data_IF_055012821430
#
_entry.id   IF_055012821430
#
_cell.length_a   1.000
_cell.length_b   1.000
_cell.length_c   1.000
_cell.angle_alpha   90.00
_cell.angle_beta   90.00
_cell.angle_gamma   90.00
#
_symmetry.space_group_name_H-M   'P 1'
#
loop_
_entity.id
_entity.type
_entity.pdbx_description
1 polymer ?
#
# COMPACT_ATOMS: atom_id res chain seq x y z
N UNK A 1 -38.84 -41.94 4.83
CA UNK A 1 -39.46 -42.56 6.18
C UNK A 1 -39.24 -44.06 6.86
N UNK A 2 -39.18 -44.33 7.86
CA UNK A 2 -39.99 -43.49 8.99
C UNK A 2 -38.21 -43.28 9.93
N UNK A 3 -38.03 -42.56 11.26
CA UNK A 3 -39.81 -41.25 11.11
C UNK A 3 -38.95 -40.61 12.21
N UNK A 4 -39.03 -39.34 12.06
CA UNK A 4 -38.85 -38.25 12.42
C UNK A 4 -39.80 -38.16 13.90
N UNK A 5 -39.95 -37.51 15.38
CA UNK A 5 -40.89 -36.58 15.80
C UNK A 5 -39.68 -35.88 17.00
N UNK A 6 -40.76 -34.90 17.46
CA UNK A 6 -40.00 -33.63 17.91
C UNK A 6 -40.26 -33.52 19.13
N UNK A 7 -39.20 -32.47 19.81
CA UNK A 7 -39.20 -31.81 20.94
C UNK A 7 -38.76 -30.20 20.42
N UNK A 8 -39.58 -29.50 20.33
CA UNK A 8 -40.45 -28.23 21.14
C UNK A 8 -39.64 -27.83 22.08
N UNK A 9 -39.34 -26.64 21.84
CA UNK A 9 -39.03 -25.73 23.07
C UNK A 9 -38.69 -24.49 22.36
N UNK A 10 -39.61 -23.53 22.75
CA UNK A 10 -39.66 -22.06 22.09
C UNK A 10 -39.15 -21.76 23.55
N UNK A 11 -38.45 -20.85 23.72
CA UNK A 11 -38.13 -19.81 24.56
C UNK A 11 -37.75 -17.92 24.10
N UNK A 12 -38.58 -17.60 23.77
CA UNK A 12 -38.87 -16.01 23.94
C UNK A 12 -38.06 -15.45 24.88
N UNK A 13 -37.24 -15.38 25.28
CA UNK A 13 -36.45 -14.84 26.32
C UNK A 13 -35.87 -13.14 26.34
N UNK A 14 -36.79 -12.70 26.54
CA UNK A 14 -36.43 -10.66 26.24
C UNK A 14 -35.76 -10.81 27.42
N UNK A 15 -34.90 -10.29 27.25
CA UNK A 15 -33.54 -9.72 28.30
C UNK A 15 -33.77 -7.98 28.00
N UNK A 16 -33.93 -7.68 29.28
CA UNK A 16 -34.28 -5.93 29.39
C UNK A 16 -32.95 -6.02 29.78
N UNK A 17 -32.18 -4.88 29.41
CA UNK A 17 -31.13 -4.54 29.88
C UNK A 17 -31.37 -3.16 30.72
N UNK A 18 -31.26 -3.74 31.82
CA UNK A 18 -31.39 -2.76 33.04
C UNK A 18 -30.28 -1.74 32.65
N UNK A 19 -30.93 -0.40 32.31
CA UNK A 19 -29.98 1.27 32.45
C UNK A 19 -29.65 1.69 33.57
N UNK A 20 -28.15 1.76 34.30
CA UNK A 20 -28.47 2.57 35.64
C UNK A 20 -28.24 3.73 34.59
N UNK A 21 -29.38 5.03 35.05
CA UNK A 21 -29.25 6.33 34.63
C UNK A 21 -28.44 7.09 35.49
N UNK A 22 -26.79 7.11 35.03
CA UNK A 22 -26.05 8.15 35.57
C UNK A 22 -25.59 9.47 34.77
N UNK A 23 -26.80 10.87 35.20
CA UNK A 23 -26.78 11.56 35.29
C UNK A 23 -25.30 12.14 35.36
N UNK A 24 -24.93 12.19 34.52
CA UNK A 24 -23.42 13.45 34.46
C UNK A 24 -24.11 14.46 33.92
N UNK A 25 -24.23 15.62 34.92
CA UNK A 25 -24.22 16.52 34.43
C UNK A 25 -22.65 17.31 34.88
N UNK A 26 -21.99 17.25 33.84
CA UNK A 26 -20.48 17.21 33.35
C UNK A 26 -20.88 19.36 33.01
N UNK A 27 -20.97 20.14 33.97
CA UNK A 27 -20.60 21.69 33.54
C UNK A 27 -19.23 21.12 32.59
N UNK A 28 -19.60 21.93 31.65
CA UNK A 28 -18.28 22.65 30.28
C UNK A 28 -17.37 23.30 31.29
N UNK A 29 -16.07 23.14 31.38
CA UNK A 29 -15.37 24.37 32.06
C UNK A 29 -15.00 24.95 31.76
N UNK A 30 -15.56 26.41 31.00
CA UNK A 30 -14.86 27.67 30.32
C UNK A 30 -13.50 27.63 31.44
N UNK A 31 -12.77 27.06 30.31
CA UNK A 31 -11.23 27.61 31.23
C UNK A 31 -11.27 29.01 30.62
N UNK A 32 -11.71 30.08 31.01
CA UNK A 32 -11.28 31.17 31.12
C UNK A 32 -9.56 31.41 31.49
N UNK A 33 -9.09 31.83 30.18
CA UNK A 33 -7.74 32.27 30.20
C UNK A 33 -7.87 33.96 30.79
N UNK A 34 -7.83 33.54 31.81
CA UNK A 34 -7.03 34.53 32.85
C UNK A 34 -6.27 35.58 32.41
N UNK A 35 -6.97 37.15 32.06
CA UNK A 35 -6.10 37.98 31.47
C UNK A 35 -5.53 38.51 33.35
N UNK A 36 -4.29 38.61 32.50
CA UNK A 36 -3.29 39.81 33.85
C UNK A 36 -3.89 40.75 34.33
N UNK A 37 -3.97 41.03 35.74
CA UNK A 37 -4.23 42.47 35.86
C UNK A 37 -2.97 43.36 35.67
N UNK A 38 -2.83 44.49 35.06
CA UNK A 38 -2.07 45.63 35.33
C UNK A 38 -2.52 45.78 36.93
N UNK A 39 -1.41 46.42 37.73
CA UNK A 39 -2.24 47.10 38.84
C UNK A 39 -2.18 48.64 38.08
N UNK A 40 -3.70 48.92 38.76
CA UNK A 40 -4.03 50.53 38.44
C UNK A 40 -2.75 51.65 38.69
N UNK A 41 -2.43 52.40 37.94
CA UNK A 41 -2.37 53.98 38.11
C UNK A 41 -3.14 54.78 37.67
N UNK A 42 -4.00 55.34 38.55
CA UNK A 42 -4.99 56.22 37.44
C UNK A 42 -4.22 57.56 37.02
N UNK A 43 -4.01 57.92 35.88
CA UNK A 43 -3.80 58.81 35.50
C UNK A 43 -5.14 59.87 34.35
N UNK A 44 -5.64 60.45 34.81
CA UNK A 44 -6.50 61.29 34.06
C UNK A 44 -6.14 62.01 32.76
N UNK A 45 -6.25 61.69 31.68
CA UNK A 45 -6.12 62.07 30.48
C UNK A 45 -7.34 62.22 29.67
N UNK A 46 -7.29 63.47 28.70
CA UNK A 46 -8.86 63.76 28.54
C UNK A 46 -8.83 62.90 26.75
N UNK A 47 -9.96 63.03 26.43
CA UNK A 47 -10.83 61.99 25.32
C UNK A 47 -9.41 61.56 24.60
N UNK A 48 -9.49 60.48 24.61
CA UNK A 48 -9.42 59.37 23.36
C UNK A 48 -10.46 58.48 23.02
N UNK A 49 -11.47 59.21 22.60
CA UNK A 49 -12.65 58.79 21.86
C UNK A 49 -11.76 58.18 20.34
N UNK A 50 -12.04 57.31 19.75
CA UNK A 50 -11.37 56.63 18.37
C UNK A 50 -10.39 55.98 18.25
N UNK A 51 -10.27 55.26 19.21
CA UNK A 51 -9.24 53.69 18.76
C UNK A 51 -9.47 52.39 19.25
N UNK A 52 -10.86 52.28 19.32
CA UNK A 52 -10.91 50.59 19.30
C UNK A 52 -12.05 50.39 17.81
N UNK A 53 -10.64 50.30 16.98
CA UNK A 53 -11.13 49.48 16.06
C UNK A 53 -11.07 47.91 16.30
N UNK A 54 -11.48 47.32 17.36
CA UNK A 54 -11.98 46.37 17.32
C UNK A 54 -12.34 45.92 15.32
N UNK A 55 -10.46 45.10 14.92
CA UNK A 55 -10.78 44.22 13.88
C UNK A 55 -11.75 43.12 13.91
N UNK A 56 -12.47 42.90 12.64
CA UNK A 56 -13.54 42.02 12.98
C UNK A 56 -13.21 40.72 13.44
N UNK A 57 -13.43 39.60 13.93
CA UNK A 57 -13.12 38.57 13.84
C UNK A 57 -13.34 37.71 12.52
N UNK A 58 -12.23 37.25 12.21
CA UNK A 58 -12.47 36.26 10.63
C UNK A 58 -13.48 35.83 10.86
N UNK A 59 -14.28 35.66 9.66
CA UNK A 59 -15.34 35.07 9.33
C UNK A 59 -15.33 33.70 8.87
N UNK A 60 -15.57 32.65 9.51
CA UNK A 60 -15.36 31.41 9.53
C UNK A 60 -16.19 30.30 8.69
N UNK A 61 -17.65 31.02 8.27
CA UNK A 61 -18.81 30.83 7.31
C UNK A 61 -17.93 30.16 5.95
N UNK A 62 -17.15 31.28 5.18
CA UNK A 62 -16.39 30.72 4.01
C UNK A 62 -16.15 29.45 4.23
N UNK A 63 -14.81 29.34 5.35
CA UNK A 63 -14.48 27.83 5.05
C UNK A 63 -14.96 26.68 5.67
N UNK A 64 -16.46 26.90 6.65
CA UNK A 64 -17.02 25.74 6.74
C UNK A 64 -17.94 25.69 5.38
N UNK A 65 -18.61 26.27 4.66
CA UNK A 65 -18.96 26.21 3.50
C UNK A 65 -18.39 25.65 2.35
N UNK A 66 -16.58 25.61 2.67
CA UNK A 66 -15.80 24.96 1.62
C UNK A 66 -15.86 23.30 2.31
N UNK A 67 -15.74 23.25 3.30
CA UNK A 67 -15.42 21.93 4.16
C UNK A 67 -17.04 21.18 4.17
N UNK A 68 -18.07 21.81 4.40
CA UNK A 68 -19.14 21.51 3.83
C UNK A 68 -19.91 20.37 2.55
N UNK A 69 -19.26 21.52 1.86
CA UNK A 69 -19.15 21.19 0.18
C UNK A 69 -18.19 19.59 -0.37
N UNK A 70 -17.03 20.03 0.58
CA UNK A 70 -16.46 18.57 0.30
C UNK A 70 -17.01 17.28 0.88
N UNK A 71 -17.09 17.26 1.83
CA UNK A 71 -17.89 16.34 3.35
C UNK A 71 -19.18 15.91 2.13
N UNK A 72 -19.88 16.86 0.99
CA UNK A 72 -20.64 16.43 0.50
C UNK A 72 -20.52 15.89 -1.09
N UNK A 73 -19.06 15.59 -1.13
CA UNK A 73 -18.44 14.87 -2.34
C UNK A 73 -18.38 16.12 -3.61
N UNK A 74 -18.75 17.53 -3.58
CA UNK A 74 -18.91 18.74 -4.54
C UNK A 74 -17.22 19.13 -4.12
N UNK A 75 -16.42 18.72 -4.43
CA UNK A 75 -14.63 19.19 -4.77
C UNK A 75 -14.75 20.24 -5.60
N UNK A 76 -15.70 20.84 -7.07
CA UNK A 76 -15.44 21.97 -7.64
C UNK A 76 -16.26 23.33 -7.00
N UNK A 77 -17.58 22.95 -6.22
CA UNK A 77 -17.67 23.82 -5.18
C UNK A 77 -16.77 24.04 -3.91
N UNK A 78 -16.13 23.01 -3.30
CA UNK A 78 -14.86 23.76 -2.49
C UNK A 78 -14.48 24.19 -3.02
N UNK A 79 -13.52 23.80 -4.06
CA UNK A 79 -12.29 24.58 -4.95
C UNK A 79 -12.63 26.45 -5.69
N UNK A 80 -14.25 26.39 -5.64
CA UNK A 80 -14.71 27.92 -5.92
C UNK A 80 -14.71 28.79 -4.68
N UNK A 81 -14.70 27.99 -3.33
CA UNK A 81 -14.94 28.68 -2.27
C UNK A 81 -13.50 28.59 -1.83
N UNK A 82 -12.50 27.95 -2.09
CA UNK A 82 -11.15 27.98 -1.93
C UNK A 82 -10.66 29.46 -2.28
N UNK A 83 -10.44 29.17 -3.64
CA UNK A 83 -10.29 30.95 -4.61
C UNK A 83 -10.86 31.93 -4.42
N UNK A 84 -11.80 32.02 -3.55
CA UNK A 84 -12.74 33.27 -3.02
C UNK A 84 -11.93 33.85 -1.95
N UNK A 85 -11.60 32.24 -1.00
CA UNK A 85 -10.91 33.24 0.38
C UNK A 85 -9.64 34.03 0.24
N UNK A 86 -8.89 34.55 1.17
CA UNK A 86 -7.94 35.50 0.62
C UNK A 86 -7.17 34.72 0.82
N UNK A 87 -6.09 35.22 0.11
CA UNK A 87 -4.62 34.54 -0.78
C UNK A 87 -3.80 34.43 0.05
N UNK A 88 -3.17 33.07 1.00
CA UNK A 88 -2.44 32.65 1.56
C UNK A 88 -2.89 32.67 2.99
N UNK A 89 -4.39 32.85 3.02
CA UNK A 89 -4.91 32.59 4.34
C UNK A 89 -4.92 31.25 5.15
N UNK A 90 -4.62 31.10 6.42
CA UNK A 90 -4.77 29.76 6.86
C UNK A 90 -6.39 29.32 6.17
N UNK A 91 -7.19 29.58 6.40
CA UNK A 91 -8.41 29.29 6.16
C UNK A 91 -8.34 28.67 4.69
N UNK A 92 -7.47 29.48 3.80
CA UNK A 92 -7.49 29.15 1.92
C UNK A 92 -6.47 27.92 2.35
N UNK A 93 -5.33 28.14 3.08
CA UNK A 93 -4.39 27.18 3.33
C UNK A 93 -5.24 25.45 3.71
N UNK A 94 -6.09 25.88 5.01
CA UNK A 94 -6.35 24.29 5.70
C UNK A 94 -7.56 23.90 4.35
N UNK A 95 -8.60 24.84 3.55
CA UNK A 95 -8.97 24.11 2.65
C UNK A 95 -8.85 23.67 1.32
N UNK A 96 -7.53 24.07 0.64
CA UNK A 96 -6.31 23.76 -0.29
C UNK A 96 -6.21 22.26 0.17
N UNK A 97 -5.73 22.17 1.25
CA UNK A 97 -5.37 20.98 1.86
C UNK A 97 -6.18 19.75 2.32
N UNK A 98 -7.30 20.28 2.85
CA UNK A 98 -8.72 19.19 2.98
C UNK A 98 -8.85 18.92 1.15
N UNK A 99 -9.19 19.48 0.61
CA UNK A 99 -9.79 19.41 -0.90
C UNK A 99 -8.51 18.35 -1.74
N UNK A 100 -7.50 18.29 -1.43
CA UNK A 100 -6.09 17.49 -2.26
C UNK A 100 -5.99 16.11 -1.55
N UNK A 101 -6.62 16.49 -0.11
CA UNK A 101 -6.77 15.34 0.48
C UNK A 101 -8.07 13.95 0.41
N UNK A 102 -8.76 14.89 0.45
CA UNK A 102 -10.09 14.39 0.45
C UNK A 102 -11.27 14.19 -0.99
N UNK A 103 -11.00 15.65 -1.97
CA UNK A 103 -11.71 15.71 -3.02
C UNK A 103 -12.08 15.11 -3.67
N UNK A 104 -10.94 13.76 -3.77
CA UNK A 104 -11.56 13.03 -4.44
C UNK A 104 -11.25 12.69 -6.03
N UNK A 105 -12.00 12.22 -7.00
CA UNK A 105 -11.29 11.83 -8.38
C UNK A 105 -11.88 13.15 -9.17
N UNK A 106 -12.34 14.28 -9.02
CA UNK A 106 -12.69 15.24 -9.41
C UNK A 106 -11.71 16.81 -9.08
N UNK A 107 -10.72 15.90 -7.99
CA UNK A 107 -9.43 17.16 -8.14
C UNK A 107 -8.27 16.94 -9.40
N UNK A 108 -8.25 18.09 -10.06
CA UNK A 108 -6.77 17.66 -10.51
C UNK A 108 -5.80 18.05 -10.12
N UNK A 109 -4.87 16.89 -10.82
CA UNK A 109 -3.26 17.08 -10.34
C UNK A 109 -2.33 18.36 -10.20
N UNK A 110 -2.72 19.25 -10.56
CA UNK A 110 -2.42 20.85 -10.17
C UNK A 110 -2.76 21.40 -8.98
N UNK A 111 -4.18 20.76 -8.57
CA UNK A 111 -4.57 21.48 -7.25
C UNK A 111 -4.05 20.72 -6.30
N UNK A 112 -3.46 19.41 -6.16
CA UNK A 112 -2.80 18.80 -5.20
C UNK A 112 -1.62 19.03 -5.29
N UNK A 113 -0.83 19.10 -6.62
CA UNK A 113 0.68 19.44 -6.49
C UNK A 113 0.71 21.18 -5.63
N UNK A 114 -0.05 22.14 -6.01
CA UNK A 114 0.43 23.36 -5.38
C UNK A 114 -0.66 23.35 -3.94
N UNK A 115 -1.65 22.62 -3.42
CA UNK A 115 -1.59 22.49 -2.21
C UNK A 115 -0.38 22.40 -1.52
N UNK A 116 0.20 21.24 -2.22
CA UNK A 116 1.50 20.62 -1.38
C UNK A 116 2.96 21.04 -1.50
N UNK A 117 3.02 22.22 -2.24
CA UNK A 117 3.80 22.67 -2.69
C UNK A 117 4.05 24.19 -1.39
N UNK A 118 2.73 24.58 -1.40
CA UNK A 118 2.26 25.59 -0.60
C UNK A 118 2.16 25.67 0.94
N UNK A 119 2.34 23.60 1.33
CA UNK A 119 2.55 23.29 2.49
C UNK A 119 2.97 22.01 3.04
N UNK A 120 4.53 22.27 2.85
CA UNK A 120 5.45 21.14 2.77
C UNK A 120 5.88 20.07 4.22
N UNK A 121 5.40 21.06 4.99
CA UNK A 121 5.17 20.55 6.23
C UNK A 121 4.16 20.06 7.26
N UNK A 122 3.29 20.21 6.73
CA UNK A 122 1.58 19.51 6.64
C UNK A 122 1.76 18.43 6.63
N UNK A 123 0.24 17.63 7.51
CA UNK A 123 0.32 16.18 7.50
C UNK A 123 -0.42 15.42 6.29
N UNK A 124 0.03 14.22 5.99
CA UNK A 124 -0.44 13.41 4.86
C UNK A 124 0.01 13.85 3.10
N UNK A 125 1.62 14.70 3.75
CA UNK A 125 2.46 14.48 2.16
C UNK A 125 2.22 13.51 1.43
N UNK A 126 2.28 12.02 1.87
CA UNK A 126 2.23 10.84 1.66
C UNK A 126 0.71 10.72 0.51
N UNK A 127 -0.31 11.12 1.30
CA UNK A 127 -1.55 10.67 0.68
C UNK A 127 -1.48 11.84 -0.33
N UNK A 128 -1.17 13.20 -0.20
CA UNK A 128 -1.05 14.31 -1.20
C UNK A 128 -0.16 13.85 -2.61
N UNK A 129 0.56 12.90 -2.56
CA UNK A 129 1.48 12.72 -3.59
C UNK A 129 1.00 11.40 -4.20
N UNK A 130 0.12 10.12 -3.40
CA UNK A 130 -0.61 9.31 -4.12
C UNK A 130 -1.74 9.85 -4.44
N UNK A 131 -2.77 10.57 -4.75
CA UNK A 131 -3.60 11.72 -5.13
C UNK A 131 -3.47 12.45 -6.00
N UNK A 132 -2.59 12.97 -5.88
CA UNK A 132 -1.62 13.57 -7.17
C UNK A 132 -0.98 12.42 -8.76
N UNK A 133 -0.56 11.21 -8.13
CA UNK A 133 0.06 10.68 -9.01
C UNK A 133 -1.65 9.99 -9.74
N UNK A 134 -2.58 9.29 -8.88
CA UNK A 134 -3.87 8.86 -9.88
C UNK A 134 -4.41 10.03 -10.01
N UNK A 135 -3.81 11.66 -10.03
CA UNK A 135 -5.00 12.41 -10.62
C UNK A 135 -3.90 12.59 -12.12
N UNK A 136 -3.02 12.92 -12.31
CA UNK A 136 -2.30 12.42 -13.19
C UNK A 136 -3.17 11.04 -14.17
N UNK A 137 -2.89 9.99 -13.68
CA UNK A 137 -3.11 9.25 -14.49
C UNK A 137 -4.47 9.35 -15.17
N UNK A 138 -5.54 9.53 -14.03
CA UNK A 138 -6.66 10.14 -15.03
C UNK A 138 -6.89 11.32 -16.08
N UNK A 139 -6.09 12.30 -15.45
CA UNK A 139 -6.06 13.41 -16.83
C UNK A 139 -4.82 13.24 -17.83
N UNK A 140 -4.09 12.03 -17.86
CA UNK A 140 -3.14 11.66 -18.84
C UNK A 140 -2.86 12.61 -19.90
N UNK A 141 -1.94 14.01 -19.27
CA UNK A 141 -1.57 14.80 -19.47
C UNK A 141 -0.25 14.22 -20.60
N UNK A 142 0.15 15.68 -21.33
CA UNK A 142 1.43 15.19 -22.13
C UNK A 142 2.47 14.60 -21.60
N UNK A 143 3.59 13.78 -22.11
CA UNK A 143 4.43 13.46 -21.67
C UNK A 143 5.71 14.39 -20.84
N UNK A 144 5.45 15.43 -21.39
CA UNK A 144 6.71 16.29 -20.37
C UNK A 144 6.25 16.62 -19.17
N UNK A 145 4.90 17.14 -19.53
CA UNK A 145 3.95 17.45 -17.65
C UNK A 145 3.89 16.61 -16.93
N UNK A 146 4.24 14.83 -17.45
CA UNK A 146 3.93 14.07 -16.88
C UNK A 146 5.17 14.31 -16.31
N UNK A 147 6.39 13.71 -16.59
CA UNK A 147 7.73 13.50 -16.24
C UNK A 147 8.39 14.90 -15.34
N UNK A 148 7.94 16.38 -15.48
CA UNK A 148 8.11 17.30 -14.95
C UNK A 148 7.48 17.13 -13.59
N UNK A 149 5.56 16.86 -13.29
CA UNK A 149 5.62 16.51 -12.06
C UNK A 149 5.86 15.36 -11.04
N UNK A 150 6.36 14.29 -11.62
CA UNK A 150 7.29 13.76 -10.83
C UNK A 150 8.66 13.80 -10.36
N UNK A 151 9.40 15.02 -10.87
CA UNK A 151 10.47 15.85 -10.78
C UNK A 151 11.42 14.85 -10.28
N UNK A 152 11.95 13.73 -10.93
CA UNK A 152 12.76 12.66 -10.76
C UNK A 152 12.40 11.79 -9.51
N UNK A 153 11.59 11.99 -8.87
CA UNK A 153 10.76 11.21 -7.86
C UNK A 153 10.76 10.00 -8.05
N UNK A 154 10.15 8.69 -7.45
CA UNK A 154 9.93 7.30 -8.17
C UNK A 154 8.25 7.42 -7.49
N UNK A 155 7.16 6.87 -8.26
CA UNK A 155 5.85 6.59 -8.15
C UNK A 155 5.29 5.63 -7.06
N UNK A 156 4.29 5.90 -6.37
CA UNK A 156 4.01 5.17 -5.08
C UNK A 156 3.04 4.79 -5.07
N UNK A 157 2.19 4.43 -6.65
CA UNK A 157 0.76 4.27 -6.99
C UNK A 157 1.10 3.41 -8.40
N UNK A 158 0.16 2.36 -8.35
CA UNK A 158 0.33 1.43 -9.60
C UNK A 158 0.13 2.82 -10.65
N UNK A 159 -0.89 3.34 -10.74
CA UNK A 159 -1.48 4.61 -11.46
C UNK A 159 -0.26 5.54 -11.90
N UNK A 160 0.76 5.50 -11.05
CA UNK A 160 2.15 6.17 -10.74
C UNK A 160 2.80 6.31 -11.83
N UNK A 161 3.11 4.60 -11.41
CA UNK A 161 4.23 3.94 -12.39
C UNK A 161 3.63 3.72 -14.12
N UNK A 162 2.65 3.61 -14.24
CA UNK A 162 1.62 3.38 -15.49
C UNK A 162 1.62 4.92 -16.33
N UNK A 163 1.27 5.65 -15.40
CA UNK A 163 1.40 7.17 -16.33
C UNK A 163 2.52 7.63 -16.38
N UNK A 164 3.69 7.00 -15.55
CA UNK A 164 4.97 8.18 -15.73
C UNK A 164 5.57 7.25 -16.84
N UNK A 165 5.57 5.47 -16.63
CA UNK A 165 6.22 4.36 -17.42
C UNK A 165 5.87 5.02 -19.11
N UNK A 166 4.12 5.23 -19.41
CA UNK A 166 4.06 5.73 -20.86
C UNK A 166 4.78 6.91 -21.14
N UNK A 167 4.46 8.10 -20.32
CA UNK A 167 5.29 9.24 -20.45
C UNK A 167 7.14 9.32 -21.02
N UNK A 168 8.13 8.26 -20.65
CA UNK A 168 8.77 7.77 -20.52
C UNK A 168 8.84 6.97 -21.96
N UNK A 169 8.37 6.12 -22.28
CA UNK A 169 7.98 5.19 -23.80
C UNK A 169 8.00 6.37 -24.40
N UNK A 170 6.74 7.34 -24.55
CA UNK A 170 6.23 8.33 -25.54
C UNK A 170 7.71 8.76 -25.51
N UNK A 171 8.46 9.74 -25.06
CA UNK A 171 9.60 10.54 -25.14
C UNK A 171 10.93 9.88 -24.98
N UNK A 172 10.87 8.46 -26.02
CA UNK A 172 11.85 7.06 -26.12
C UNK A 172 12.82 7.16 -25.36
N UNK A 173 12.50 7.21 -24.02
CA UNK A 173 13.35 6.85 -23.16
C UNK A 173 13.46 5.50 -21.75
N UNK A 174 13.31 4.74 -22.86
CA UNK A 174 12.91 3.22 -22.13
C UNK A 174 14.02 3.04 -20.86
N UNK A 175 14.91 3.53 -20.61
CA UNK A 175 15.91 3.04 -19.68
C UNK A 175 15.52 3.78 -18.82
N UNK A 176 14.58 4.96 -18.50
CA UNK A 176 13.91 5.89 -17.39
C UNK A 176 12.61 4.71 -17.16
N UNK A 177 11.94 4.36 -17.92
CA UNK A 177 10.62 3.67 -18.25
C UNK A 177 10.79 2.44 -17.50
N UNK A 178 12.01 1.66 -17.63
CA UNK A 178 12.09 0.57 -16.80
C UNK A 178 13.01 0.57 -15.50
N UNK A 179 13.48 1.82 -15.32
CA UNK A 179 13.95 2.48 -14.27
C UNK A 179 12.24 2.43 -13.00
N UNK A 180 11.71 2.57 -13.81
CA UNK A 180 10.17 2.69 -12.52
C UNK A 180 9.53 1.53 -12.53
N UNK A 181 9.23 0.95 -13.97
CA UNK A 181 8.99 -0.54 -13.47
C UNK A 181 9.67 -1.73 -12.96
N UNK A 182 10.40 -1.85 -13.10
CA UNK A 182 11.28 -2.98 -12.50
C UNK A 182 11.42 -3.10 -10.88
N UNK A 183 11.67 -1.99 -10.14
CA UNK A 183 11.69 -2.00 -8.71
C UNK A 183 10.20 -2.53 -8.18
N UNK A 184 8.86 -1.53 -8.90
CA UNK A 184 7.63 -1.79 -8.62
C UNK A 184 7.67 -2.89 -9.05
N UNK A 185 7.82 -3.78 -9.96
CA UNK A 185 7.28 -5.21 -10.82
C UNK A 185 7.52 -6.07 -10.27
N UNK A 186 8.74 -5.91 -9.18
CA UNK A 186 9.31 -7.18 -8.94
C UNK A 186 8.72 -7.47 -7.31
N UNK A 187 8.31 -6.38 -6.16
CA UNK A 187 7.56 -6.49 -5.17
C UNK A 187 6.26 -5.91 -5.17
N UNK A 188 5.63 -5.34 -5.67
CA UNK A 188 4.21 -5.00 -5.67
C UNK A 188 3.25 -6.23 -5.51
N UNK A 189 2.32 -6.16 -4.32
CA UNK A 189 1.35 -6.86 -4.50
C UNK A 189 0.05 -6.26 -5.57
N UNK A 190 -0.53 -7.12 -6.68
CA UNK A 190 -1.37 -6.54 -7.52
C UNK A 190 -1.84 -7.60 -7.56
N UNK A 191 -3.72 -7.47 -7.61
CA UNK A 191 -4.78 -7.79 -8.29
C UNK A 191 -4.84 -8.54 -9.70
N UNK A 192 -5.39 -9.68 -9.86
CA UNK A 192 -5.10 -10.24 -11.50
C UNK A 192 -5.17 -9.43 -12.52
N UNK A 193 -6.40 -8.18 -12.46
CA UNK A 193 -6.41 -6.78 -12.84
C UNK A 193 -5.60 -6.15 -13.25
N UNK A 194 -4.65 -5.63 -12.49
CA UNK A 194 -3.63 -4.65 -12.89
C UNK A 194 -2.69 -5.04 -12.79
N UNK A 195 -2.08 -6.34 -12.50
CA UNK A 195 -1.01 -7.36 -13.23
C UNK A 195 -1.15 -7.44 -14.70
N UNK A 196 -2.23 -8.05 -15.12
CA UNK A 196 -2.59 -8.06 -16.93
C UNK A 196 -2.63 -7.11 -17.41
N UNK A 197 -2.81 -6.08 -16.67
CA UNK A 197 -2.92 -4.12 -17.62
C UNK A 197 -1.43 -3.97 -17.80
N UNK A 198 -0.69 -4.09 -16.73
CA UNK A 198 1.10 -3.64 -16.67
C UNK A 198 1.41 -5.02 -17.64
N UNK A 199 1.33 -6.32 -17.44
CA UNK A 199 1.87 -6.94 -18.94
C UNK A 199 1.42 -6.34 -20.06
N UNK A 200 0.38 -6.53 -20.16
CA UNK A 200 -0.21 -6.08 -21.78
C UNK A 200 0.24 -4.73 -22.03
N UNK A 201 1.48 -3.51 -21.30
CA UNK A 201 1.70 -2.15 -21.60
C UNK A 201 3.00 -2.34 -21.90
N UNK A 202 3.69 -3.32 -20.82
CA UNK A 202 4.88 -3.40 -20.89
C UNK A 202 5.66 -4.59 -20.32
N UNK A 203 4.78 -5.61 -20.33
CA UNK A 203 5.42 -6.90 -20.12
C UNK A 203 6.68 -7.17 -21.60
N UNK A 204 7.39 -6.48 -22.25
CA UNK A 204 8.31 -6.42 -22.98
C UNK A 204 9.06 -5.57 -23.35
N UNK A 205 8.87 -4.49 -22.18
CA UNK A 205 10.21 -3.83 -21.79
C UNK A 205 10.45 -4.12 -20.08
N UNK A 206 10.16 -5.00 -19.37
CA UNK A 206 10.85 -5.44 -18.20
C UNK A 206 11.43 -6.98 -18.39
N UNK A 207 12.78 -7.14 -18.08
CA UNK A 207 13.56 -7.60 -17.76
C UNK A 207 12.79 -9.01 -17.60
N UNK A 208 13.15 -10.41 -18.71
CA UNK A 208 12.87 -11.86 -18.20
C UNK A 208 13.25 -12.17 -16.26
N UNK A 209 14.71 -11.25 -16.18
CA UNK A 209 15.31 -11.03 -14.54
C UNK A 209 14.15 -10.59 -13.31
N UNK A 210 13.68 -9.73 -13.90
CA UNK A 210 12.39 -9.29 -12.98
C UNK A 210 11.18 -10.15 -12.93
N UNK A 211 10.81 -10.57 -14.12
CA UNK A 211 9.60 -11.62 -13.75
C UNK A 211 10.05 -12.77 -13.00
N UNK A 212 11.25 -13.24 -13.36
CA UNK A 212 12.08 -14.24 -13.09
C UNK A 212 12.23 -13.94 -11.33
N UNK A 213 12.55 -12.83 -10.70
CA UNK A 213 12.04 -12.66 -9.42
C UNK A 213 11.14 -12.38 -8.59
N UNK A 214 9.90 -11.68 -9.78
CA UNK A 214 8.83 -11.75 -9.11
C UNK A 214 7.77 -13.14 -9.04
N UNK A 215 7.96 -14.00 -10.16
CA UNK A 215 7.81 -15.42 -9.95
C UNK A 215 8.30 -16.54 -8.73
N UNK A 216 9.07 -15.97 -8.48
CA UNK A 216 9.81 -16.56 -7.08
C UNK A 216 9.27 -16.08 -5.90
N UNK A 217 9.35 -14.87 -6.01
CA UNK A 217 8.50 -14.29 -4.58
C UNK A 217 7.02 -14.45 -4.48
N UNK A 218 6.72 -14.88 -5.42
CA UNK A 218 5.05 -15.25 -5.38
C UNK A 218 4.61 -16.37 -4.84
N UNK A 219 6.02 -17.19 -5.67
CA UNK A 219 5.88 -18.92 -4.82
C UNK A 219 6.24 -18.59 -2.88
N UNK A 220 7.31 -17.97 -3.09
CA UNK A 220 7.39 -17.79 -1.47
C UNK A 220 6.50 -16.78 -0.23
N UNK A 221 5.33 -16.50 -1.55
CA UNK A 221 4.39 -16.16 -0.64
C UNK A 221 2.77 -16.53 -0.89
N UNK A 222 3.14 -18.35 -0.96
CA UNK A 222 1.87 -18.63 -1.19
C UNK A 222 0.71 -18.44 -2.79
N UNK A 223 1.30 -18.08 -3.36
CA UNK A 223 0.63 -16.88 -4.71
C UNK A 223 1.05 -17.61 -6.07
N UNK A 224 0.72 -18.89 -5.91
CA UNK A 224 1.28 -19.84 -7.24
C UNK A 224 0.81 -19.64 -8.60
N UNK A 225 -0.95 -19.18 -8.04
CA UNK A 225 -1.71 -19.30 -9.55
C UNK A 225 -1.32 -17.72 -10.30
N UNK A 226 -0.52 -16.87 -9.50
CA UNK A 226 -0.11 -15.61 -9.82
C UNK A 226 1.17 -15.55 -10.28
N UNK A 227 2.61 -16.92 -10.02
CA UNK A 227 3.54 -17.21 -10.01
C UNK A 227 3.43 -17.76 -11.76
N UNK A 228 2.32 -18.57 -11.97
CA UNK A 228 2.21 -19.18 -13.05
C UNK A 228 1.71 -18.25 -14.14
N UNK A 229 0.97 -16.87 -14.12
CA UNK A 229 0.46 -16.13 -15.08
C UNK A 229 1.82 -15.78 -15.56
N UNK A 230 3.22 -14.92 -15.07
CA UNK A 230 4.31 -14.55 -15.32
C UNK A 230 5.31 -15.84 -15.91
N UNK A 231 5.40 -16.98 -15.52
CA UNK A 231 6.22 -17.78 -15.40
C UNK A 231 7.10 -17.82 -16.91
N UNK A 232 5.52 -17.94 -18.43
CA UNK A 232 6.58 -18.08 -19.76
C UNK A 232 7.14 -16.94 -19.33
N UNK A 233 6.97 -15.00 -19.13
CA UNK A 233 8.08 -14.33 -19.40
C UNK A 233 9.19 -13.98 -18.61
N UNK A 234 9.34 -15.26 -17.55
CA UNK A 234 10.44 -15.47 -16.83
C UNK A 234 11.02 -16.25 -17.77
N UNK A 235 10.82 -17.12 -18.39
CA UNK A 235 11.35 -18.33 -19.27
C UNK A 235 11.39 -19.24 -18.02
N UNK A 236 10.73 -19.66 -17.41
CA UNK A 236 10.65 -20.32 -16.09
C UNK A 236 9.98 -21.22 -16.08
N UNK A 237 8.97 -21.52 -17.44
CA UNK A 237 7.48 -22.32 -16.96
C UNK A 237 7.45 -23.82 -16.60
N UNK A 238 8.81 -24.25 -16.64
CA UNK A 238 8.90 -25.71 -16.09
C UNK A 238 8.97 -25.45 -14.74
N UNK A 239 9.68 -25.04 -14.04
CA UNK A 239 10.28 -24.37 -12.80
C UNK A 239 8.68 -24.40 -12.35
N UNK A 240 8.08 -23.23 -12.61
CA UNK A 240 6.51 -22.96 -12.13
C UNK A 240 6.01 -24.25 -12.21
N UNK A 241 5.41 -24.58 -12.97
CA UNK A 241 4.82 -25.95 -12.90
C UNK A 241 5.12 -27.18 -11.84
N UNK A 242 6.41 -27.20 -11.86
CA UNK A 242 7.08 -28.06 -10.70
C UNK A 242 7.07 -27.54 -9.22
N UNK A 243 7.04 -26.44 -8.83
CA UNK A 243 6.73 -25.88 -8.09
C UNK A 243 5.49 -25.66 -7.74
N UNK A 244 4.57 -25.12 -8.21
CA UNK A 244 3.23 -25.08 -8.06
C UNK A 244 2.43 -26.81 -7.87
N UNK A 245 3.34 -27.99 -8.14
CA UNK A 245 3.01 -29.29 -7.67
C UNK A 245 3.50 -29.68 -6.35
N UNK A 246 4.53 -29.24 -6.35
CA UNK A 246 5.61 -29.60 -5.11
C UNK A 246 4.51 -29.09 -4.30
N UNK A 247 4.42 -27.59 -4.34
CA UNK A 247 3.59 -27.21 -3.21
C UNK A 247 2.28 -27.47 -2.93
N UNK A 248 1.02 -28.12 -3.97
CA UNK A 248 -0.24 -28.92 -3.80
C UNK A 248 0.30 -30.41 -2.90
N UNK A 249 1.77 -30.85 -3.18
CA UNK A 249 1.77 -32.36 -2.42
C UNK A 249 1.47 -33.22 -3.85
N UNK A 250 1.08 -32.94 -5.11
CA UNK A 250 0.60 -33.47 -5.72
C UNK A 250 1.73 -34.71 -6.07
N UNK A 251 1.14 -36.14 -6.36
CA UNK A 251 1.73 -37.01 -6.71
C UNK A 251 3.07 -37.09 -7.93
N UNK A 252 2.29 -36.24 -9.18
CA UNK A 252 3.56 -36.15 -9.88
C UNK A 252 4.61 -34.73 -9.67
N UNK A 253 4.77 -34.23 -8.88
CA UNK A 253 5.90 -32.94 -8.28
C UNK A 253 7.00 -33.83 -8.93
N UNK A 254 7.76 -35.21 -8.30
CA UNK A 254 8.75 -35.34 -8.39
C UNK A 254 9.09 -35.57 -10.04
N UNK A 255 8.41 -36.42 -11.03
CA UNK A 255 8.34 -36.18 -12.38
C UNK A 255 8.68 -34.49 -13.06
N UNK A 256 8.18 -33.45 -12.11
CA UNK A 256 7.66 -32.30 -12.69
C UNK A 256 8.93 -31.89 -12.43
N UNK A 257 9.71 -31.79 -11.13
CA UNK A 257 11.22 -31.38 -10.51
C UNK A 257 12.04 -32.30 -11.31
N UNK A 258 11.75 -33.21 -11.72
CA UNK A 258 13.18 -33.65 -12.52
C UNK A 258 13.10 -33.57 -14.17
N UNK A 259 12.14 -32.70 -14.44
CA UNK A 259 12.20 -32.22 -15.70
C UNK A 259 12.65 -31.40 -15.74
N UNK A 260 12.63 -29.91 -14.75
CA UNK A 260 13.32 -28.58 -14.75
C UNK A 260 14.87 -28.28 -16.02
N UNK A 261 14.67 -27.98 -16.36
CA UNK A 261 16.17 -27.88 -17.73
C UNK A 261 17.14 -27.28 -16.38
N UNK A 262 18.20 -27.24 -16.44
CA UNK A 262 19.44 -26.70 -15.61
C UNK A 262 19.16 -25.18 -15.76
N UNK A 263 19.26 -24.70 -16.88
CA UNK A 263 19.10 -23.23 -16.92
C UNK A 263 17.91 -22.21 -15.93
N UNK A 264 16.66 -22.98 -15.56
CA UNK A 264 15.99 -22.90 -14.77
C UNK A 264 15.82 -23.09 -13.21
N UNK A 265 16.73 -23.90 -13.25
CA UNK A 265 17.28 -24.48 -11.38
C UNK A 265 17.94 -22.84 -10.89
N UNK A 266 17.19 -22.17 -10.31
CA UNK A 266 17.24 -21.18 -9.41
C UNK A 266 17.33 -21.65 -7.90
N UNK A 267 17.44 -20.86 -6.81
CA UNK A 267 16.95 -21.19 -5.65
C UNK A 267 16.03 -22.04 -5.56
N UNK A 268 14.95 -20.84 -5.95
CA UNK A 268 13.22 -21.60 -5.43
C UNK A 268 13.37 -23.38 -6.43
N UNK A 269 14.25 -23.65 -7.06
CA UNK A 269 14.30 -25.20 -7.07
C UNK A 269 14.53 -26.11 -6.14
N UNK A 270 15.49 -25.71 -5.28
CA UNK A 270 15.82 -26.55 -4.55
C UNK A 270 14.60 -26.40 -3.25
N UNK A 271 14.61 -25.06 -2.91
CA UNK A 271 13.22 -24.38 -2.05
C UNK A 271 11.96 -25.53 -2.73
N UNK A 272 11.77 -25.83 -3.68
CA UNK A 272 10.33 -26.69 -3.79
C UNK A 272 10.33 -28.18 -3.72
N UNK A 273 11.61 -28.46 -3.92
CA UNK A 273 12.35 -30.10 -3.88
C UNK A 273 12.17 -30.35 -2.34
N UNK A 274 12.82 -29.36 -1.33
CA UNK A 274 12.65 -29.52 -0.20
C UNK A 274 11.37 -29.44 0.45
N UNK A 275 10.64 -28.47 -0.05
CA UNK A 275 9.20 -28.05 0.55
C UNK A 275 8.20 -29.60 0.35
N UNK A 276 8.82 -30.01 -0.72
CA UNK A 276 8.07 -31.42 -1.07
C UNK A 276 8.28 -32.44 -0.42
N UNK A 277 9.60 -32.89 0.05
CA UNK A 277 10.01 -33.81 0.79
C UNK A 277 9.36 -33.44 1.77
N UNK A 278 9.74 -31.87 2.30
CA UNK A 278 8.99 -32.03 3.89
C UNK A 278 7.38 -32.13 4.27
N UNK A 279 7.04 -32.34 2.98
CA UNK A 279 5.47 -32.27 3.23
C UNK A 279 4.81 -33.92 3.18
N UNK A 280 6.15 -34.69 2.62
CA UNK A 280 6.30 -36.14 2.67
C UNK A 280 6.95 -37.04 3.88
N UNK A 281 7.43 -35.75 5.39
CA UNK A 281 8.01 -36.12 5.94
C UNK A 281 9.30 -36.52 6.30
N UNK A 282 10.09 -36.57 4.91
CA UNK A 282 11.25 -37.18 4.71
C UNK A 282 11.91 -35.72 4.85
N UNK A 283 12.52 -34.89 6.39
CA UNK A 283 13.09 -34.33 6.54
C UNK A 283 14.62 -34.15 6.14
N UNK A 284 14.86 -35.49 6.72
CA UNK A 284 16.65 -35.73 6.04
C UNK A 284 16.75 -35.28 4.42
N UNK A 285 15.57 -36.29 3.46
CA UNK A 285 15.75 -35.72 2.33
C UNK A 285 16.20 -33.82 1.93
N UNK A 286 14.87 -33.57 2.59
CA UNK A 286 14.56 -31.99 2.57
C UNK A 286 15.99 -31.28 3.18
N UNK A 287 16.50 -31.24 4.14
CA UNK A 287 17.32 -30.56 4.86
C UNK A 287 19.10 -30.88 3.79
N UNK A 288 18.80 -31.92 3.34
CA UNK A 288 20.08 -32.38 2.08
C UNK A 288 20.06 -31.76 0.83
N UNK A 289 18.91 -31.41 0.39
CA UNK A 289 18.46 -30.11 -0.53
C UNK A 289 18.86 -28.68 -0.27
N UNK A 290 18.38 -28.74 1.00
CA UNK A 290 18.63 -27.09 1.52
C UNK A 290 20.39 -26.76 1.56
N UNK A 291 21.02 -27.50 2.02
CA UNK A 291 22.21 -27.68 2.24
C UNK A 291 23.01 -27.53 0.50
N UNK A 292 22.52 -27.81 -0.41
CA UNK A 292 22.46 -27.51 -2.07
C UNK A 292 22.35 -26.28 -2.64
N UNK A 293 21.49 -25.59 -1.83
CA UNK A 293 21.14 -24.30 -2.02
C UNK A 293 22.04 -23.18 -2.09
N UNK A 294 21.77 -21.93 -2.93
CA UNK A 294 23.10 -21.37 -2.69
C UNK A 294 22.90 -20.10 -1.51
N UNK A 295 23.86 -19.93 -1.06
CA UNK A 295 23.86 -18.91 0.18
C UNK A 295 23.68 -17.35 0.09
N UNK A 296 24.18 -16.72 -1.17
CA UNK A 296 23.67 -15.08 -1.27
C UNK A 296 22.32 -15.04 -1.40
N UNK A 297 22.59 -13.93 -0.78
CA UNK A 297 21.01 -13.42 -0.30
C UNK A 297 20.19 -12.86 -1.15
N UNK A 298 21.56 -12.40 -2.44
CA UNK A 298 20.34 -12.16 -3.93
C UNK A 298 19.83 -13.06 -4.76
N UNK A 299 20.54 -14.19 -4.59
CA UNK A 299 20.11 -15.99 -5.45
C UNK A 299 18.77 -16.34 -4.83
N UNK A 300 18.50 -16.13 -3.20
CA UNK A 300 17.53 -16.48 -2.52
C UNK A 300 16.04 -15.99 -2.71
N UNK A 301 16.49 -14.59 -3.24
CA UNK A 301 14.72 -13.71 -3.90
C UNK A 301 14.20 -13.82 -2.64
N UNK A 302 14.23 -14.11 -1.43
CA UNK A 302 13.33 -13.71 -0.38
C UNK A 302 14.08 -14.58 1.27
N UNK A 303 15.10 -14.03 1.92
CA UNK A 303 15.61 -14.75 2.03
C UNK A 303 14.99 -15.37 3.73
N UNK A 304 14.12 -14.66 4.14
CA UNK A 304 13.25 -14.98 5.29
C UNK A 304 12.56 -15.99 4.93
N UNK A 305 11.82 -16.43 4.03
CA UNK A 305 11.13 -17.62 3.64
C UNK A 305 12.24 -18.82 3.66
N UNK A 306 13.50 -18.39 3.18
CA UNK A 306 14.64 -19.86 3.42
C UNK A 306 14.58 -19.94 4.81
N UNK A 307 14.85 -18.83 5.62
CA UNK A 307 15.32 -18.86 7.54
C UNK A 307 14.10 -19.69 7.94
N UNK A 308 12.63 -19.97 7.54
CA UNK A 308 11.82 -20.23 7.84
C UNK A 308 11.35 -21.71 7.58
N UNK A 309 12.07 -22.12 6.53
CA UNK A 309 12.35 -23.23 5.89
C UNK A 309 13.56 -24.13 6.76
N UNK A 310 14.68 -23.52 6.88
CA UNK A 310 15.38 -23.92 7.60
C UNK A 310 15.23 -24.55 8.95
N UNK A 311 14.72 -23.16 9.55
CA UNK A 311 14.61 -23.39 10.73
C UNK A 311 13.09 -24.76 11.43
N UNK A 312 12.36 -24.65 10.48
CA UNK A 312 11.66 -26.45 10.40
C UNK A 312 12.30 -27.15 10.86
N UNK A 313 12.93 -27.68 9.51
CA UNK A 313 13.70 -28.44 9.37
C UNK A 313 14.58 -29.05 10.15
N UNK A 314 15.19 -28.13 10.96
CA UNK A 314 16.51 -28.10 12.16
C UNK A 314 15.98 -28.51 13.37
N UNK A 315 14.43 -28.10 13.58
CA UNK A 315 13.23 -28.64 14.54
C UNK A 315 13.34 -30.12 14.51
N UNK A 316 12.76 -30.51 13.03
CA UNK A 316 12.35 -31.52 13.01
C UNK A 316 13.20 -32.85 12.87
N UNK A 317 14.58 -32.46 12.22
CA UNK A 317 15.77 -33.50 12.85
C UNK A 317 16.20 -33.63 14.39
N UNK A 318 15.65 -32.74 15.09
CA UNK A 318 16.50 -32.93 16.35
C UNK A 318 15.22 -33.69 16.96
N UNK A 319 14.07 -33.93 16.89
CA UNK A 319 12.84 -34.19 17.33
C UNK A 319 12.69 -36.12 16.60
N UNK A 320 14.19 -36.25 15.23
CA UNK A 320 14.28 -37.17 14.82
C UNK A 320 15.64 -37.68 15.66
N UNK A 321 16.14 -37.31 16.39
CA UNK A 321 17.49 -37.38 17.21
C UNK A 321 18.73 -37.46 16.36
N UNK A 322 18.49 -36.66 14.78
CA UNK A 322 19.99 -36.24 14.37
C UNK A 322 20.21 -34.76 14.52
N UNK A 323 20.99 -34.47 15.31
CA UNK A 323 21.96 -33.30 16.01
C UNK A 323 22.74 -33.23 15.06
N UNK A 324 23.21 -34.41 14.21
CA UNK A 324 24.73 -33.69 13.48
C UNK A 324 23.81 -32.83 12.26
N UNK A 325 22.86 -33.31 11.65
CA UNK A 325 22.47 -32.59 10.67
C UNK A 325 21.44 -31.21 10.86
N UNK A 326 21.05 -31.07 11.85
CA UNK A 326 20.52 -30.19 12.38
C UNK A 326 20.85 -28.91 12.48
N UNK A 327 22.00 -29.10 12.98
CA UNK A 327 23.62 -28.02 13.70
C UNK A 327 24.26 -27.58 12.41
N UNK A 328 23.72 -27.69 10.81
CA UNK A 328 24.35 -27.26 9.79
C UNK A 328 23.45 -26.87 9.38
#
# INVERSE_FOLDING_TARGET
>A
MPGGRPHLLALLGAALALMPGMAISGSVDARVTSAIPIPGAAIALPDLQDRTRQAPLPDVAPLKSGLDALAQGDSPRARGVRDALPAQSLDQHILAWAIALYGGDKVPSDDITAAAKMLPNWPGTVALRKNSERALYRENPAPDIVIRAFDGSQPQTFEGVMVLARAYVASSNTKAARSVLSPFWRTAILEARDEAALIKEFGSLIPAADHRFRMERMFYADRANSALRVAGLAGAQQLADAWAAADKGDKNAPKLLKAVPAMQRSAGYFFAQAEYLRKQEDFAGAAAIVMQAPTDREALVDPDAWWVERRVLSRELVDQGDMKAAYK
#
